data_IF_899611551296
#
_entry.id   IF_899611551296
#
_cell.length_a   1.000
_cell.length_b   1.000
_cell.length_c   1.000
_cell.angle_alpha   90.00
_cell.angle_beta   90.00
_cell.angle_gamma   90.00
#
_symmetry.space_group_name_H-M   'P 1'
#
loop_
_entity.id
_entity.type
_entity.pdbx_description
1 polymer ?
#
# COMPACT_ATOMS: atom_id res chain seq x y z
N UNK A 1 8.29 -31.91 -39.69
CA UNK A 1 7.85 -30.40 -39.35
C UNK A 1 8.08 -30.96 -37.86
N UNK A 2 9.28 -29.75 -37.48
CA UNK A 2 9.34 -29.96 -35.50
C UNK A 2 8.96 -28.50 -35.67
N UNK A 3 7.89 -28.27 -34.72
CA UNK A 3 7.59 -27.26 -34.00
C UNK A 3 8.58 -26.76 -33.25
N UNK A 4 8.85 -25.47 -32.82
CA UNK A 4 9.84 -25.02 -31.57
C UNK A 4 9.05 -24.95 -30.28
N UNK A 5 9.33 -25.53 -28.84
CA UNK A 5 8.91 -24.94 -28.17
C UNK A 5 8.79 -23.55 -27.75
N UNK A 6 7.45 -23.37 -27.58
CA UNK A 6 7.25 -22.31 -27.18
C UNK A 6 7.81 -22.06 -25.26
N UNK A 7 8.77 -21.63 -25.13
CA UNK A 7 9.29 -21.87 -24.30
C UNK A 7 8.58 -20.00 -23.33
N UNK A 8 7.86 -20.67 -22.56
CA UNK A 8 7.19 -19.84 -21.35
C UNK A 8 8.49 -19.80 -20.21
N UNK A 9 9.33 -18.39 -20.94
CA UNK A 9 10.63 -18.65 -20.01
C UNK A 9 9.43 -17.66 -18.47
N UNK A 10 9.29 -18.89 -17.80
CA UNK A 10 8.92 -18.79 -16.33
C UNK A 10 9.50 -17.65 -15.60
N UNK A 11 8.98 -16.44 -15.48
CA UNK A 11 9.58 -15.38 -14.73
C UNK A 11 9.98 -16.62 -13.40
N UNK A 12 11.33 -16.19 -12.68
CA UNK A 12 11.46 -17.40 -11.87
C UNK A 12 10.28 -16.84 -10.75
N UNK A 13 9.48 -17.59 -10.29
CA UNK A 13 8.75 -17.53 -8.60
C UNK A 13 9.93 -17.21 -8.00
N UNK A 14 9.45 -16.05 -7.83
CA UNK A 14 11.04 -15.16 -6.37
C UNK A 14 10.74 -16.23 -4.99
N UNK A 15 11.58 -16.65 -5.02
CA UNK A 15 11.77 -17.99 -4.35
C UNK A 15 12.09 -16.92 -2.86
N UNK A 16 10.97 -16.11 -2.13
CA UNK A 16 10.90 -15.35 -0.74
C UNK A 16 11.83 -16.65 0.10
N UNK A 17 13.33 -16.42 0.14
CA UNK A 17 13.69 -17.04 0.90
C UNK A 17 14.32 -16.25 2.07
N UNK A 18 13.86 -15.58 2.79
CA UNK A 18 14.27 -15.14 3.91
C UNK A 18 12.89 -14.53 4.71
N UNK A 19 13.04 -15.34 5.88
CA UNK A 19 12.31 -15.07 7.21
C UNK A 19 12.70 -13.95 8.07
N UNK A 20 12.54 -12.82 7.45
CA UNK A 20 13.23 -11.29 7.54
C UNK A 20 11.91 -10.39 7.12
N UNK A 21 10.95 -10.45 7.95
CA UNK A 21 9.76 -9.88 8.16
C UNK A 21 10.28 -7.75 7.90
N UNK A 22 10.55 -7.42 6.62
CA UNK A 22 10.98 -6.08 6.52
C UNK A 22 9.95 -5.39 6.45
N UNK A 23 9.16 -5.12 7.71
CA UNK A 23 8.37 -4.32 8.48
C UNK A 23 7.59 -2.88 7.37
N UNK A 24 8.14 -2.27 6.39
CA UNK A 24 7.25 -0.69 5.72
C UNK A 24 7.06 -0.67 4.20
N UNK A 25 7.44 -1.72 3.29
CA UNK A 25 7.48 -1.58 2.24
C UNK A 25 6.09 -2.71 1.52
N UNK A 26 5.30 -3.56 2.29
CA UNK A 26 4.14 -4.00 1.85
C UNK A 26 2.87 -3.18 1.48
N UNK A 27 2.62 -2.28 1.92
CA UNK A 27 1.02 -1.64 1.93
C UNK A 27 1.65 -1.55 0.20
N UNK A 28 0.86 -1.90 -0.72
CA UNK A 28 0.21 -1.40 -1.85
C UNK A 28 1.14 -1.80 -3.04
N UNK A 29 2.01 -2.78 -2.77
CA UNK A 29 3.51 -2.79 -3.20
C UNK A 29 3.27 -3.55 -4.71
N UNK A 30 1.80 -4.49 -4.62
CA UNK A 30 1.75 -5.21 -5.56
C UNK A 30 0.42 -4.89 -6.37
N UNK A 31 -0.03 -2.99 -5.86
CA UNK A 31 -1.28 -2.46 -6.48
C UNK A 31 -0.11 -1.46 -6.51
N UNK A 32 0.85 -1.34 -7.31
CA UNK A 32 1.38 0.48 -7.76
C UNK A 32 1.44 1.35 -6.71
N UNK A 33 2.17 1.06 -5.50
CA UNK A 33 1.75 1.31 -4.27
C UNK A 33 0.87 2.11 -3.64
N UNK A 34 -0.28 1.46 -4.33
CA UNK A 34 -1.61 2.17 -4.03
C UNK A 34 -2.57 0.84 -2.42
N UNK A 35 -3.49 1.54 -2.15
CA UNK A 35 -4.19 0.82 -1.41
C UNK A 35 -5.54 1.37 -1.09
N UNK A 36 -6.16 0.16 -0.37
CA UNK A 36 -7.80 0.88 0.30
C UNK A 36 -7.54 1.14 1.76
N UNK A 37 -7.72 2.17 2.19
CA UNK A 37 -7.98 2.16 3.90
C UNK A 37 -9.52 3.00 4.36
N UNK A 38 -9.62 2.11 5.11
CA UNK A 38 -10.98 2.73 5.60
C UNK A 38 -10.92 3.52 7.05
N UNK A 39 -11.32 4.56 6.91
CA UNK A 39 -11.40 5.60 8.27
C UNK A 39 -11.81 5.82 9.42
N UNK A 40 -12.17 6.36 10.27
CA UNK A 40 -12.70 5.98 11.30
C UNK A 40 -14.20 6.91 11.46
N UNK A 41 -14.89 7.42 10.70
CA UNK A 41 -15.78 7.57 10.16
C UNK A 41 -16.41 6.69 9.32
N UNK A 42 -15.91 5.92 9.04
CA UNK A 42 -16.55 5.08 7.66
C UNK A 42 -16.20 5.30 6.10
N UNK A 43 -15.88 5.99 6.35
CA UNK A 43 -15.00 6.89 4.80
C UNK A 43 -14.09 5.76 4.19
N UNK A 44 -14.13 5.08 2.66
CA UNK A 44 -12.91 4.78 2.46
C UNK A 44 -12.13 4.97 1.43
N UNK A 45 -11.12 5.31 0.96
CA UNK A 45 -10.15 5.66 -0.08
C UNK A 45 -9.17 5.07 -0.31
N UNK A 46 -9.09 5.17 -2.02
CA UNK A 46 -7.88 4.19 -2.81
C UNK A 46 -6.68 5.30 -2.86
N UNK A 47 -5.44 5.55 -2.14
CA UNK A 47 -4.31 6.47 -2.45
C UNK A 47 -2.95 5.59 -2.26
N UNK A 48 -2.13 6.52 -2.43
CA UNK A 48 -0.52 5.88 -2.23
C UNK A 48 -0.67 6.34 -0.59
N UNK A 49 0.13 5.54 0.17
CA UNK A 49 0.25 5.66 1.50
C UNK A 49 1.12 6.78 2.11
N UNK A 50 2.06 7.41 1.36
CA UNK A 50 2.54 8.60 1.39
C UNK A 50 1.51 10.01 1.64
N UNK A 51 0.44 9.48 0.89
CA UNK A 51 -1.02 10.41 0.82
C UNK A 51 -1.56 10.67 2.21
N UNK A 52 -1.65 9.56 2.92
CA UNK A 52 -2.25 9.87 4.33
C UNK A 52 -1.59 10.10 5.11
N UNK A 53 -0.04 9.82 4.74
CA UNK A 53 0.69 10.46 5.97
C UNK A 53 1.40 11.40 5.87
N UNK A 54 0.56 12.37 4.66
CA UNK A 54 1.41 14.12 4.77
C UNK A 54 0.85 14.49 6.20
N UNK A 55 2.13 15.79 6.44
CA UNK A 55 1.74 16.23 8.08
C UNK A 55 1.22 17.84 6.97
N UNK A 56 -0.16 17.55 6.89
CA UNK A 56 -0.77 18.38 6.62
C UNK A 56 -2.20 18.13 7.39
N UNK A 57 -3.37 19.50 7.66
CA UNK A 57 -4.47 19.69 8.34
C UNK A 57 -5.27 18.88 7.34
N UNK A 58 -5.42 18.27 6.30
CA UNK A 58 -6.67 17.79 5.30
C UNK A 58 -6.17 16.21 5.79
N UNK A 59 -5.08 15.39 5.76
CA UNK A 59 -4.26 14.60 6.01
C UNK A 59 -4.96 13.87 7.08
N UNK A 60 -4.67 14.88 8.03
CA UNK A 60 -4.58 14.11 9.64
C UNK A 60 -6.43 14.70 10.16
N UNK A 61 -6.76 14.96 9.58
CA UNK A 61 -8.63 15.29 9.37
C UNK A 61 -9.33 13.61 9.30
N UNK A 62 -8.85 13.05 8.04
CA UNK A 62 -9.35 12.02 7.67
C UNK A 62 -8.98 10.60 8.90
N UNK A 63 -8.30 10.36 9.78
CA UNK A 63 -7.92 9.97 11.02
C UNK A 63 -8.93 10.11 11.99
N UNK A 64 -9.60 10.93 12.24
CA UNK A 64 -9.85 11.50 13.90
C UNK A 64 -11.86 11.35 13.17
N UNK A 65 -12.86 10.83 14.59
CA UNK A 65 -14.13 10.59 13.88
C UNK A 65 -14.55 11.73 14.27
N UNK A 66 -14.21 13.19 14.97
CA UNK A 66 -14.35 14.34 14.40
C UNK A 66 -14.10 15.24 13.72
N UNK A 67 -13.66 14.63 12.77
CA UNK A 67 -12.83 15.46 11.42
C UNK A 67 -12.14 16.25 11.69
N UNK A 68 -11.25 16.41 13.04
CA UNK A 68 -10.15 17.50 13.29
C UNK A 68 -9.27 17.21 13.01
N UNK A 69 -8.10 18.37 13.16
CA UNK A 69 -6.48 17.96 12.98
C UNK A 69 -5.97 17.39 14.06
N UNK A 70 -6.15 18.07 15.21
CA UNK A 70 -5.55 17.48 16.63
C UNK A 70 -3.98 17.48 16.62
N UNK A 71 -3.27 19.16 16.07
CA UNK A 71 -2.09 19.19 16.07
C UNK A 71 -1.33 19.00 17.21
N UNK A 72 -1.90 18.80 18.48
CA UNK A 72 -1.29 18.87 19.21
C UNK A 72 -0.82 17.41 19.88
N UNK A 73 -1.06 16.45 19.03
CA UNK A 73 -0.97 14.62 18.82
C UNK A 73 0.14 14.55 17.65
N UNK A 74 0.93 14.93 16.95
CA UNK A 74 1.22 14.51 15.87
C UNK A 74 2.55 14.38 15.70
#
# INVERSE_FOLDING_TARGET
MSLPPFAWAGRPCRQLSDVSIQYFGYIGAIHNDGANVLFCDGHVESAKQRKWQEPTDTARRRWNNDNQPHPETW
#
